data_IF_426676560242
#
_entry.id   IF_426676560242
#
_cell.length_a   1.000
_cell.length_b   1.000
_cell.length_c   1.000
_cell.angle_alpha   90.00
_cell.angle_beta   90.00
_cell.angle_gamma   90.00
#
_symmetry.space_group_name_H-M   'P 1'
#
loop_
_entity.id
_entity.type
_entity.pdbx_description
1 polymer ?
#
# COMPACT_ATOMS: atom_id res chain seq x y z
N UNK A 1 2.37 9.93 -3.82
CA UNK A 1 3.53 10.37 -4.25
C UNK A 1 3.95 10.72 -2.73
N UNK A 2 5.55 10.88 -2.31
CA UNK A 2 6.07 11.46 -1.57
C UNK A 2 6.14 13.12 -1.09
N UNK A 3 6.00 13.96 -0.38
CA UNK A 3 5.68 14.44 -0.11
C UNK A 3 6.62 15.57 0.15
N UNK A 4 7.87 14.61 1.22
CA UNK A 4 9.10 15.37 1.36
C UNK A 4 10.15 15.40 -0.09
N UNK A 5 10.07 14.07 -1.06
CA UNK A 5 11.09 14.26 -2.06
C UNK A 5 10.24 13.69 -3.22
N UNK A 6 8.86 14.44 -3.63
CA UNK A 6 8.04 14.47 -4.75
C UNK A 6 8.02 12.73 -5.72
N UNK A 7 9.09 11.58 -5.08
CA UNK A 7 8.53 10.78 -5.46
C UNK A 7 7.84 9.44 -5.28
N UNK A 8 7.25 9.20 -6.81
CA UNK A 8 6.06 8.47 -6.98
C UNK A 8 6.16 6.96 -6.94
N UNK A 9 5.89 6.68 -6.03
CA UNK A 9 5.47 5.36 -5.95
C UNK A 9 4.44 3.84 -6.32
N UNK A 10 4.47 2.81 -6.72
CA UNK A 10 3.58 1.79 -7.27
C UNK A 10 3.29 0.75 -5.76
N UNK A 11 3.20 0.62 -5.51
CA UNK A 11 2.86 -0.60 -4.03
C UNK A 11 1.37 -1.25 -4.48
N UNK A 12 1.65 -2.28 -4.45
CA UNK A 12 0.46 -3.82 -4.10
C UNK A 12 0.50 -4.23 -2.70
N UNK A 13 -0.57 -3.93 -1.77
CA UNK A 13 -0.71 -4.58 -1.00
C UNK A 13 -1.42 -5.85 -0.85
N UNK A 14 -0.43 -6.96 0.06
CA UNK A 14 -0.99 -8.39 -0.01
C UNK A 14 -1.15 -8.89 1.41
N UNK A 15 -0.96 -10.39 1.74
CA UNK A 15 -0.85 -10.95 2.70
C UNK A 15 0.66 -10.86 2.96
N UNK A 16 0.69 -11.31 4.27
CA UNK A 16 1.87 -11.46 4.71
C UNK A 16 2.67 -12.50 3.85
N UNK A 17 2.12 -13.63 4.14
CA UNK A 17 2.98 -14.34 3.20
C UNK A 17 3.53 -14.43 1.91
N UNK A 18 2.60 -13.82 0.92
CA UNK A 18 2.65 -13.20 -0.27
C UNK A 18 3.55 -11.62 -0.54
N UNK A 19 3.78 -11.14 0.29
CA UNK A 19 4.78 -10.11 0.50
C UNK A 19 5.99 -10.27 0.04
N UNK A 20 6.67 -9.27 -1.38
CA UNK A 20 7.70 -9.07 -1.54
C UNK A 20 8.31 -7.80 -2.50
N UNK A 21 8.97 -7.00 -1.82
CA UNK A 21 9.51 -5.66 -1.26
C UNK A 21 9.96 -5.40 -3.33
N UNK A 22 10.44 -6.44 -3.33
CA UNK A 22 11.71 -6.60 -4.68
C UNK A 22 10.31 -6.54 -6.02
N UNK A 23 9.29 -6.59 -5.59
CA UNK A 23 8.35 -6.61 -6.46
C UNK A 23 7.46 -5.43 -6.47
N UNK A 24 7.47 -4.56 -4.96
CA UNK A 24 6.57 -3.43 -4.35
C UNK A 24 5.14 -4.05 -3.98
N UNK A 25 5.53 -5.71 -3.40
CA UNK A 25 4.27 -5.80 -2.60
C UNK A 25 4.45 -5.91 -1.68
N UNK A 26 3.59 -5.19 -0.90
CA UNK A 26 4.10 -5.03 1.07
C UNK A 26 2.93 -5.80 1.65
N UNK A 27 2.76 -5.90 2.74
CA UNK A 27 2.35 -6.51 3.51
C UNK A 27 1.37 -5.90 4.36
N UNK A 28 0.17 -6.17 4.22
CA UNK A 28 -1.01 -5.40 4.78
C UNK A 28 -0.82 -5.23 6.67
N UNK A 29 0.10 -5.61 7.29
CA UNK A 29 0.73 -5.52 8.22
C UNK A 29 1.42 -4.76 8.91
N UNK A 30 2.12 -4.11 7.43
CA UNK A 30 3.36 -3.50 7.38
C UNK A 30 3.07 -1.63 7.94
N UNK A 31 3.94 -0.85 8.23
CA UNK A 31 3.17 0.09 8.41
C UNK A 31 2.80 1.36 7.40
N UNK A 32 3.21 0.88 6.24
CA UNK A 32 2.77 1.50 5.11
C UNK A 32 1.73 0.97 4.50
N UNK A 33 1.24 -0.57 4.87
CA UNK A 33 0.20 -1.25 4.50
C UNK A 33 -1.17 -0.64 5.46
N UNK A 34 -0.70 -0.84 6.91
CA UNK A 34 -1.74 0.14 7.60
C UNK A 34 -2.28 1.47 7.47
N UNK A 35 -1.26 2.09 7.17
CA UNK A 35 -1.51 4.13 7.31
C UNK A 35 -2.26 4.41 5.75
N UNK A 36 -1.90 3.37 4.84
CA UNK A 36 -2.65 3.35 3.74
C UNK A 36 -4.30 2.47 3.71
N UNK A 37 -4.88 1.40 4.41
CA UNK A 37 -5.82 1.08 4.44
C UNK A 37 -6.89 1.93 4.88
N UNK A 38 -7.99 2.11 4.57
CA UNK A 38 -8.96 3.17 4.17
C UNK A 38 -8.95 4.38 3.70
N UNK A 39 -7.62 4.73 3.19
CA UNK A 39 -7.64 6.10 2.67
C UNK A 39 -7.96 6.02 1.01
N UNK A 40 -8.34 7.35 0.43
CA UNK A 40 -9.23 7.39 -1.04
C UNK A 40 -8.10 8.61 -1.59
N UNK A 41 -8.68 8.38 -2.87
CA UNK A 41 -7.20 9.44 -3.33
C UNK A 41 -7.99 10.50 -3.16
N UNK A 42 -6.40 11.44 -2.80
CA UNK A 42 -6.57 13.07 -2.52
C UNK A 42 -6.28 12.93 -0.94
N UNK A 43 -5.90 11.50 -0.22
CA UNK A 43 -6.20 11.87 1.00
C UNK A 43 -4.18 11.69 1.58
N UNK A 44 -4.01 12.37 2.37
CA UNK A 44 -2.31 12.28 2.85
C UNK A 44 -2.50 10.76 4.23
N UNK A 45 -1.75 10.07 3.58
CA UNK A 45 -1.13 9.00 4.83
C UNK A 45 -0.12 9.34 5.43
N UNK A 46 -0.35 9.58 6.30
CA UNK A 46 1.04 9.96 7.70
C UNK A 46 1.48 8.63 8.28
N UNK A 47 2.71 8.07 8.02
CA UNK A 47 3.51 6.50 7.65
C UNK A 47 4.30 6.94 9.34
N UNK A 48 4.48 5.98 10.09
CA UNK A 48 5.59 6.20 10.90
C UNK A 48 6.13 4.92 10.41
N UNK A 49 7.92 5.51 10.30
CA UNK A 49 9.05 4.19 9.82
C UNK A 49 9.65 4.70 11.08
N UNK A 50 10.80 3.73 10.88
CA UNK A 50 12.02 4.05 11.85
C UNK A 50 12.81 4.90 12.25
N UNK A 51 12.89 5.82 10.49
CA UNK A 51 13.45 6.94 10.61
C UNK A 51 13.08 8.36 10.86
N UNK A 52 11.36 7.97 11.17
CA UNK A 52 10.67 9.52 11.35
C UNK A 52 9.16 8.81 10.70
N UNK A 53 8.08 9.47 10.82
CA UNK A 53 7.17 10.00 9.87
C UNK A 53 7.34 10.28 8.59
N UNK A 54 6.78 9.99 7.57
CA UNK A 54 6.91 10.07 6.21
C UNK A 54 5.28 10.24 5.56
N UNK A 55 5.43 11.25 4.80
CA UNK A 55 4.13 11.93 4.54
C UNK A 55 3.27 11.22 3.08
N UNK A 56 2.56 10.97 2.36
CA UNK A 56 2.49 10.21 1.19
C UNK A 56 0.92 10.88 0.92
N UNK A 57 0.56 11.34 -0.57
CA UNK A 57 -0.58 11.49 -0.87
C UNK A 57 -0.90 10.43 -1.60
N UNK A 58 -2.40 10.13 -1.75
CA UNK A 58 -2.98 8.85 -1.94
C UNK A 58 -2.94 9.01 -3.66
N UNK A 59 -2.16 8.69 -4.96
CA UNK A 59 -2.69 9.75 -6.13
C UNK A 59 -3.51 8.65 -7.02
N UNK A 60 -3.52 7.34 -6.56
CA UNK A 60 -4.79 6.46 -7.29
C UNK A 60 -4.65 4.69 -6.42
N UNK A 61 -5.75 4.41 -6.41
CA UNK A 61 -5.80 3.15 -6.16
C UNK A 61 -6.38 2.27 -7.23
N UNK A 62 -5.87 1.33 -7.60
CA UNK A 62 -6.28 -0.42 -8.45
C UNK A 62 -6.45 -1.47 -7.50
N UNK A 63 -7.65 -1.70 -8.24
CA UNK A 63 -7.82 -3.36 -7.38
C UNK A 63 -7.75 -4.43 -8.46
N UNK A 64 -6.63 -4.82 -8.44
CA UNK A 64 -6.76 -5.79 -9.58
C UNK A 64 -7.05 -7.45 -8.43
N UNK A 65 -8.15 -7.46 -8.49
CA UNK A 65 -9.09 -8.84 -7.85
C UNK A 65 -9.67 -9.14 -8.87
N UNK A 66 -9.56 -10.80 -9.20
CA UNK A 66 -10.80 -10.73 -10.07
C UNK A 66 -11.68 -12.11 -9.64
N UNK A 67 -12.25 -11.48 -8.30
CA UNK A 67 -13.02 -12.15 -7.33
C UNK A 67 -12.32 -13.17 -6.85
N UNK A 68 -13.32 -14.40 -6.03
CA UNK A 68 -12.91 -15.33 -5.47
C UNK A 68 -13.39 -16.16 -6.44
N UNK A 69 -12.00 -17.29 -6.79
CA UNK A 69 -12.42 -18.32 -7.96
C UNK A 69 -13.69 -18.80 -6.80
N UNK A 70 -14.50 -19.39 -7.25
CA UNK A 70 -15.82 -20.32 -6.85
C UNK A 70 -14.89 -22.13 -7.03
N UNK A 71 -14.14 -22.19 -6.21
CA UNK A 71 -14.24 -23.73 -5.78
C UNK A 71 -15.08 -24.55 -5.72
N UNK A 72 -15.43 -25.08 -6.81
CA UNK A 72 -16.66 -26.17 -7.47
C UNK A 72 -16.30 -26.80 -6.52
N UNK A 73 -16.84 -27.13 -5.54
CA UNK A 73 -16.67 -28.46 -4.69
C UNK A 73 -16.86 -29.65 -5.27
#
# INVERSE_FOLDING_TARGET
EDLDSGDEKRLTILGADESDIDKGWISIESPLGKGLIGKEVGDIAKIALPGGSKEFEVMQILIDYDGPHEVSE
#
